data_IF_443510570240
#
_entry.id   IF_443510570240
#
_cell.length_a   1.000
_cell.length_b   1.000
_cell.length_c   1.000
_cell.angle_alpha   90.00
_cell.angle_beta   90.00
_cell.angle_gamma   90.00
#
_symmetry.space_group_name_H-M   'P 1'
#
loop_
_entity.id
_entity.type
_entity.pdbx_description
1 polymer ?
#
# COMPACT_ATOMS: atom_id res chain seq x y z
N UNK A 1 10.19 9.87 -24.11
CA UNK A 1 9.56 9.49 -25.15
C UNK A 1 8.76 10.11 -25.77
N UNK A 2 8.34 9.82 -27.20
CA UNK A 2 6.60 10.47 -27.95
C UNK A 2 5.45 10.17 -27.11
N UNK A 3 4.51 10.85 -27.39
CA UNK A 3 3.07 10.53 -26.71
C UNK A 3 2.78 9.26 -27.57
N UNK A 4 2.54 9.29 -28.66
CA UNK A 4 2.47 8.08 -29.26
C UNK A 4 2.96 6.40 -28.67
N UNK A 5 3.74 6.46 -27.95
CA UNK A 5 4.61 5.47 -27.40
C UNK A 5 4.81 5.44 -26.05
N UNK A 6 4.06 6.54 -25.55
CA UNK A 6 3.94 6.50 -23.93
C UNK A 6 2.53 5.98 -23.92
N UNK A 7 1.52 6.30 -24.87
CA UNK A 7 0.05 5.56 -24.75
C UNK A 7 -0.02 4.11 -24.80
N UNK A 8 0.83 3.81 -25.94
CA UNK A 8 1.44 1.89 -26.04
C UNK A 8 1.58 1.79 -25.23
N UNK A 9 2.78 2.03 -24.15
CA UNK A 9 3.28 1.40 -23.14
C UNK A 9 1.97 1.46 -22.15
N UNK A 10 1.53 2.58 -21.76
CA UNK A 10 0.14 2.88 -20.82
C UNK A 10 -0.85 1.60 -20.93
N UNK A 11 -1.28 1.12 -22.32
CA UNK A 11 -2.11 0.04 -22.72
C UNK A 11 -1.69 -1.34 -22.72
N UNK A 12 -0.48 -1.44 -22.73
CA UNK A 12 0.26 -2.86 -22.53
C UNK A 12 0.26 -3.39 -21.28
N UNK A 13 0.68 -2.14 -20.35
CA UNK A 13 0.64 -2.35 -18.98
C UNK A 13 -0.37 -2.42 -17.99
N UNK A 14 -1.75 -1.44 -18.41
CA UNK A 14 -2.95 -1.30 -18.58
C UNK A 14 -3.82 -3.24 -18.83
N UNK A 15 -3.77 -3.36 -19.90
CA UNK A 15 -3.62 -5.02 -20.03
C UNK A 15 -3.65 -5.91 -19.26
N UNK A 16 -1.75 -5.67 -18.59
CA UNK A 16 -1.81 -7.16 -17.68
C UNK A 16 -2.50 -6.92 -16.62
N UNK A 17 -2.18 -5.83 -15.78
CA UNK A 17 -2.82 -5.81 -14.55
C UNK A 17 -4.33 -5.54 -14.29
N UNK A 18 -4.93 -5.66 -15.66
CA UNK A 18 -5.93 -5.93 -16.14
C UNK A 18 -6.44 -7.63 -15.77
N UNK A 19 -5.56 -8.12 -16.60
CA UNK A 19 -5.30 -9.90 -16.31
C UNK A 19 -5.16 -10.38 -15.34
N UNK A 20 -4.47 -9.83 -14.65
CA UNK A 20 -3.70 -9.98 -13.00
C UNK A 20 -4.36 -8.96 -11.91
N UNK A 21 -6.26 -8.53 -12.40
CA UNK A 21 -6.58 -7.60 -11.13
C UNK A 21 -6.24 -8.53 -9.47
N UNK A 22 -6.95 -10.09 -9.96
CA UNK A 22 -7.51 -10.83 -8.71
C UNK A 22 -6.11 -11.72 -8.17
N UNK A 23 -4.86 -11.26 -8.70
CA UNK A 23 -3.66 -11.66 -8.20
C UNK A 23 -3.45 -11.05 -7.07
N UNK A 24 -3.17 -11.64 -5.78
CA UNK A 24 -2.85 -11.05 -4.66
C UNK A 24 -1.09 -11.15 -4.03
N UNK A 25 -0.29 -10.11 -3.79
CA UNK A 25 1.05 -9.66 -3.90
C UNK A 25 1.05 -10.22 -2.19
N UNK A 26 2.28 -10.90 -2.06
CA UNK A 26 2.46 -10.58 -0.59
C UNK A 26 3.83 -9.56 -0.37
N UNK A 27 3.39 -8.86 0.44
CA UNK A 27 3.75 -7.63 1.01
C UNK A 27 5.38 -7.25 0.79
N UNK A 28 6.04 -8.63 1.07
CA UNK A 28 7.48 -8.69 0.86
C UNK A 28 7.98 -7.94 -0.67
N UNK A 29 7.33 -8.39 -1.52
CA UNK A 29 7.53 -8.04 -3.13
C UNK A 29 7.15 -6.56 -3.37
N UNK A 30 6.25 -6.26 -2.74
CA UNK A 30 5.91 -5.32 -2.85
C UNK A 30 7.03 -4.20 -2.52
N UNK A 31 7.61 -4.27 -0.88
CA UNK A 31 8.61 -3.46 -0.56
C UNK A 31 9.41 -3.40 -1.34
N UNK A 32 9.98 -4.53 -1.66
CA UNK A 32 11.70 -4.61 -2.96
C UNK A 32 11.44 -3.64 -4.31
N UNK A 33 10.05 -3.35 -4.43
CA UNK A 33 9.62 -2.82 -5.72
C UNK A 33 9.46 -1.16 -5.13
N UNK A 34 9.11 -0.77 -3.80
CA UNK A 34 8.38 0.55 -3.22
C UNK A 34 9.55 1.96 -3.74
N UNK A 35 10.52 2.00 -4.50
CA UNK A 35 11.00 3.22 -4.98
C UNK A 35 11.00 3.35 -6.66
N UNK A 36 10.37 2.54 -7.10
CA UNK A 36 9.55 2.81 -8.10
C UNK A 36 8.36 2.83 -8.60
N UNK A 37 7.85 3.85 -9.79
CA UNK A 37 6.52 3.70 -10.38
C UNK A 37 5.30 2.52 -9.77
N UNK A 38 4.53 3.18 -9.61
CA UNK A 38 3.28 2.15 -8.58
C UNK A 38 2.99 0.86 -9.93
N UNK A 39 2.74 1.21 -11.30
CA UNK A 39 2.87 0.23 -11.82
C UNK A 39 3.70 -0.57 -12.12
N UNK A 40 4.84 -0.22 -11.74
CA UNK A 40 6.26 -1.25 -12.17
C UNK A 40 6.64 -1.67 -10.86
N UNK A 41 6.39 -1.06 -9.78
CA UNK A 41 6.08 -1.97 -8.39
C UNK A 41 5.34 -3.71 -8.64
N UNK A 42 3.77 -2.94 -8.98
CA UNK A 42 2.90 -4.33 -9.29
C UNK A 42 3.26 -5.33 -10.22
N UNK A 43 3.52 -5.23 -10.97
CA UNK A 43 4.07 -5.68 -12.47
C UNK A 43 5.20 -6.67 -11.94
N UNK A 44 6.69 -6.13 -11.83
CA UNK A 44 7.26 -6.09 -11.24
C UNK A 44 7.69 -7.45 -10.12
N UNK A 45 6.62 -7.25 -9.04
CA UNK A 45 6.16 -7.88 -8.00
C UNK A 45 5.12 -9.37 -7.80
N UNK A 46 4.86 -8.96 -8.73
CA UNK A 46 4.13 -10.36 -9.52
C UNK A 46 4.98 -11.24 -10.66
N UNK A 47 6.12 -11.13 -11.43
CA UNK A 47 6.83 -11.43 -11.82
C UNK A 47 7.59 -12.20 -10.77
N UNK A 48 8.51 -11.46 -9.91
CA UNK A 48 9.34 -12.01 -9.14
C UNK A 48 8.84 -13.00 -7.83
N UNK A 49 7.43 -12.83 -7.69
CA UNK A 49 7.08 -13.95 -6.74
C UNK A 49 6.49 -14.92 -7.62
N UNK A 50 5.93 -14.98 -8.52
CA UNK A 50 5.72 -16.21 -9.53
C UNK A 50 6.93 -17.00 -9.48
N UNK A 51 7.67 -16.41 -10.31
CA UNK A 51 9.09 -16.91 -10.71
C UNK A 51 9.63 -17.99 -9.42
N UNK A 52 9.97 -16.96 -8.49
CA UNK A 52 10.02 -17.53 -7.35
C UNK A 52 9.42 -19.15 -6.89
N UNK A 53 8.34 -19.04 -6.32
CA UNK A 53 7.33 -19.80 -6.67
C UNK A 53 7.33 -21.05 -7.45
N UNK A 54 7.51 -20.99 -8.83
CA UNK A 54 7.39 -21.83 -9.39
C UNK A 54 9.28 -22.34 -9.53
N UNK A 55 9.79 -22.03 -9.46
CA UNK A 55 11.13 -22.45 -9.38
C UNK A 55 11.72 -23.08 -8.26
N UNK A 56 11.20 -22.51 -7.39
CA UNK A 56 11.64 -23.11 -5.78
C UNK A 56 10.42 -25.17 -5.75
N UNK A 57 9.46 -25.00 -6.44
CA UNK A 57 8.46 -26.02 -6.70
C UNK A 57 9.22 -26.65 -7.47
N UNK A 58 9.83 -25.87 -8.83
CA UNK A 58 10.51 -27.02 -9.59
C UNK A 58 12.22 -27.78 -8.84
N UNK A 59 12.74 -27.02 -7.84
CA UNK A 59 13.35 -27.62 -7.22
C UNK A 59 13.31 -29.05 -6.06
N UNK A 60 11.84 -28.50 -5.82
CA UNK A 60 11.38 -29.69 -5.16
C UNK A 60 11.13 -30.95 -5.94
N UNK A 61 10.71 -30.80 -7.30
CA UNK A 61 10.18 -31.53 -7.94
C UNK A 61 11.58 -32.57 -8.28
N UNK A 62 12.20 -32.09 -8.58
CA UNK A 62 13.82 -32.58 -9.35
C UNK A 62 14.10 -33.46 -8.62
N UNK A 63 14.30 -33.27 -7.53
CA UNK A 63 14.68 -34.59 -5.95
C UNK A 63 13.63 -35.17 -5.77
N UNK A 64 12.38 -35.22 -6.19
CA UNK A 64 11.37 -36.13 -5.27
C UNK A 64 10.84 -37.29 -6.72
N UNK A 65 11.02 -36.94 -8.11
CA UNK A 65 10.69 -37.44 -9.34
C UNK A 65 10.78 -37.03 -10.73
N UNK A 66 11.67 -35.71 -10.59
CA UNK A 66 11.99 -35.52 -12.08
C UNK A 66 11.12 -35.26 -12.71
N UNK A 67 9.51 -34.75 -12.16
CA UNK A 67 8.69 -34.53 -13.13
C UNK A 67 7.83 -33.01 -12.83
N UNK A 68 7.85 -32.45 -13.57
CA UNK A 68 7.51 -30.96 -13.19
C UNK A 68 5.71 -31.11 -13.51
N UNK A 69 4.69 -30.82 -13.09
CA UNK A 69 3.63 -30.57 -13.47
C UNK A 69 2.80 -30.21 -13.88
N UNK A 70 2.46 -30.58 -14.84
CA UNK A 70 1.52 -30.02 -16.42
C UNK A 70 0.86 -28.70 -15.71
N UNK A 71 0.33 -28.53 -14.63
CA UNK A 71 -0.10 -27.01 -14.35
C UNK A 71 1.03 -25.97 -13.94
N UNK A 72 1.64 -26.27 -13.25
CA UNK A 72 2.74 -25.35 -12.89
C UNK A 72 3.52 -25.29 -13.89
N UNK A 73 3.85 -26.47 -14.85
CA UNK A 73 4.70 -26.14 -16.52
C UNK A 73 3.78 -25.12 -17.59
N UNK A 74 2.17 -25.09 -17.75
CA UNK A 74 1.90 -24.35 -18.08
C UNK A 74 1.74 -22.55 -18.01
N UNK A 75 1.91 -22.82 -16.27
CA UNK A 75 1.85 -21.16 -15.76
C UNK A 75 3.38 -20.87 -16.14
N UNK A 76 4.09 -21.11 -15.72
CA UNK A 76 5.78 -20.88 -15.90
C UNK A 76 5.65 -20.14 -17.61
N UNK A 77 5.41 -21.60 -18.48
CA UNK A 77 5.17 -20.83 -19.92
C UNK A 77 4.57 -19.65 -20.09
N UNK A 78 3.34 -19.76 -19.24
CA UNK A 78 2.36 -18.30 -19.34
C UNK A 78 3.43 -16.83 -18.82
N UNK A 79 4.17 -17.14 -18.09
CA UNK A 79 4.53 -16.14 -16.92
C UNK A 79 5.61 -15.63 -17.57
N UNK A 80 6.49 -16.66 -18.52
CA UNK A 80 7.68 -16.25 -19.16
C UNK A 80 7.57 -15.75 -20.88
N UNK A 81 6.06 -16.12 -21.24
CA UNK A 81 5.45 -15.27 -22.04
C UNK A 81 5.13 -13.77 -22.53
N UNK A 82 4.31 -13.42 -21.19
CA UNK A 82 4.20 -12.14 -20.68
C UNK A 82 5.14 -11.39 -20.18
N UNK A 83 6.25 -12.01 -19.26
CA UNK A 83 7.52 -11.15 -19.60
C UNK A 83 8.31 -10.62 -20.58
N UNK A 84 8.19 -11.29 -21.60
CA UNK A 84 8.94 -11.17 -22.84
C UNK A 84 7.79 -9.95 -23.27
N UNK A 85 6.82 -10.48 -23.62
CA UNK A 85 6.12 -9.23 -24.13
C UNK A 85 6.04 -8.12 -23.71
N UNK A 86 6.07 -7.92 -22.59
CA UNK A 86 6.56 -6.56 -21.44
C UNK A 86 7.95 -5.78 -22.02
N UNK A 87 8.74 -6.67 -21.74
CA UNK A 87 10.20 -6.28 -22.14
C UNK A 87 10.50 -6.24 -23.38
N UNK A 88 9.79 -6.60 -24.24
CA UNK A 88 9.70 -6.11 -25.58
C UNK A 88 9.00 -4.79 -26.07
N UNK A 89 7.75 -4.70 -25.62
CA UNK A 89 7.24 -3.15 -25.37
C UNK A 89 7.86 -2.30 -24.73
N UNK A 90 8.51 -2.22 -23.85
CA UNK A 90 9.16 -1.61 -23.23
C UNK A 90 11.15 -1.13 -23.64
N UNK A 91 11.23 -1.69 -24.59
CA UNK A 91 12.79 -2.25 -25.03
C UNK A 91 12.93 -0.82 -25.53
N UNK A 92 14.17 -0.03 -25.22
CA UNK A 92 14.82 1.07 -25.96
C UNK A 92 13.65 2.78 -25.80
N UNK A 93 13.03 2.20 -24.35
CA UNK A 93 11.56 3.24 -23.93
C UNK A 93 12.48 3.75 -22.39
N UNK A 94 12.01 4.77 -22.26
CA UNK A 94 12.60 5.20 -21.07
C UNK A 94 12.10 4.20 -19.80
N UNK A 95 11.36 3.43 -19.87
CA UNK A 95 10.94 2.76 -19.04
C UNK A 95 11.34 1.01 -19.84
N UNK A 96 12.34 0.70 -19.96
CA UNK A 96 13.02 -0.58 -20.20
C UNK A 96 13.55 -0.79 -18.52
N UNK A 97 13.81 -1.90 -18.53
CA UNK A 97 13.93 -2.18 -17.02
C UNK A 97 15.45 -3.97 -17.83
N UNK A 98 16.03 -4.10 -17.10
CA UNK A 98 17.18 -5.01 -17.10
C UNK A 98 16.38 -6.10 -15.97
N UNK A 99 16.86 -7.56 -16.27
CA UNK A 99 16.48 -8.84 -15.53
C UNK A 99 17.70 -9.22 -14.94
N UNK A 100 18.12 -10.11 -13.94
CA UNK A 100 19.09 -10.27 -12.99
C UNK A 100 19.26 -11.71 -14.11
N UNK A 101 20.70 -11.50 -14.38
CA UNK A 101 21.23 -12.50 -14.99
C UNK A 101 21.12 -14.01 -14.51
N UNK A 102 20.63 -14.22 -13.70
CA UNK A 102 20.99 -15.95 -12.83
C UNK A 102 19.35 -16.23 -13.17
N UNK A 103 18.25 -15.32 -13.56
CA UNK A 103 16.83 -15.59 -13.57
C UNK A 103 16.82 -15.49 -14.96
N UNK A 104 17.86 -14.49 -16.00
CA UNK A 104 17.95 -14.89 -17.59
C UNK A 104 18.11 -16.19 -17.54
N UNK A 105 19.28 -16.74 -17.31
CA UNK A 105 19.75 -18.07 -17.41
C UNK A 105 18.89 -19.40 -16.92
N UNK A 106 18.57 -18.99 -15.72
CA UNK A 106 17.06 -20.04 -15.22
C UNK A 106 16.10 -20.44 -16.59
N UNK A 107 15.69 -19.10 -16.91
CA UNK A 107 14.54 -19.24 -17.86
C UNK A 107 14.88 -20.07 -19.31
N UNK A 108 16.02 -18.95 -19.89
CA UNK A 108 16.87 -20.16 -21.06
C UNK A 108 16.72 -22.11 -20.59
N UNK A 109 17.45 -22.02 -19.29
CA UNK A 109 17.42 -23.55 -18.82
C UNK A 109 16.00 -24.32 -19.10
N UNK A 110 15.03 -24.02 -18.21
CA UNK A 110 13.97 -24.60 -18.29
C UNK A 110 12.95 -24.37 -19.25
N UNK A 111 12.84 -23.56 -20.34
CA UNK A 111 12.30 -23.55 -21.81
C UNK A 111 13.03 -24.81 -22.50
N UNK A 112 14.00 -25.58 -22.26
CA UNK A 112 14.67 -26.46 -23.46
C UNK A 112 13.57 -27.66 -22.94
N UNK A 113 13.20 -27.94 -21.65
CA UNK A 113 12.19 -29.00 -21.45
C UNK A 113 10.72 -28.87 -20.91
N UNK A 114 10.41 -27.55 -20.67
CA UNK A 114 8.63 -27.32 -20.65
C UNK A 114 8.18 -27.46 -21.66
N UNK A 115 7.29 -28.02 -21.22
CA UNK A 115 5.55 -28.76 -22.16
C UNK A 115 4.36 -27.86 -21.62
N UNK A 116 3.66 -27.62 -22.33
CA UNK A 116 2.16 -27.46 -22.20
C UNK A 116 0.94 -28.42 -21.69
N UNK A 117 1.34 -29.81 -21.94
CA UNK A 117 0.47 -30.83 -21.56
C UNK A 117 1.47 -32.14 -21.36
N UNK A 118 0.65 -32.60 -20.59
CA UNK A 118 1.17 -34.02 -19.70
C UNK A 118 2.63 -34.02 -18.61
N UNK A 119 2.84 -32.47 -18.45
CA UNK A 119 4.08 -31.92 -17.43
C UNK A 119 5.87 -32.10 -18.09
N UNK A 120 6.12 -31.54 -17.44
CA UNK A 120 7.49 -31.56 -17.80
C UNK A 120 8.52 -32.58 -17.31
N UNK A 121 8.93 -33.31 -17.82
CA UNK A 121 10.43 -33.64 -17.67
C UNK A 121 11.27 -32.85 -17.04
N UNK A 122 12.07 -33.17 -16.23
CA UNK A 122 12.97 -31.98 -16.02
C UNK A 122 14.17 -32.73 -16.00
N UNK A 123 15.23 -31.95 -16.84
CA UNK A 123 16.18 -32.29 -17.13
C UNK A 123 17.42 -33.45 -15.88
N UNK A 124 17.92 -34.49 -16.40
CA UNK A 124 18.84 -34.99 -15.25
C UNK A 124 20.38 -34.16 -14.99
N UNK A 125 20.53 -32.85 -15.74
CA UNK A 125 21.45 -32.58 -15.23
C UNK A 125 20.92 -31.08 -14.56
N UNK A 126 19.78 -31.26 -13.99
CA UNK A 126 19.13 -29.75 -13.17
C UNK A 126 19.65 -29.75 -12.48
N UNK A 127 20.62 -28.31 -11.79
CA UNK A 127 20.96 -27.98 -10.84
C UNK A 127 19.75 -27.50 -10.35
N UNK A 128 19.70 -27.15 -8.97
CA UNK A 128 18.88 -26.17 -8.32
C UNK A 128 18.53 -24.88 -8.21
N UNK A 129 18.01 -24.12 -8.40
CA UNK A 129 18.06 -22.74 -8.78
C UNK A 129 17.88 -22.13 -7.82
N UNK A 130 18.98 -21.12 -7.48
CA UNK A 130 18.68 -20.44 -6.00
C UNK A 130 17.85 -19.54 -6.13
N UNK A 131 16.85 -18.82 -5.51
CA UNK A 131 16.18 -17.82 -5.60
C UNK A 131 16.20 -16.26 -5.04
N UNK A 132 16.34 -15.47 -5.16
CA UNK A 132 16.04 -14.15 -4.24
C UNK A 132 15.13 -13.87 -3.99
N UNK A 133 15.30 -13.92 -3.03
CA UNK A 133 13.85 -13.39 -1.97
C UNK A 133 13.64 -11.93 -1.44
N UNK A 134 14.46 -11.29 -1.03
CA UNK A 134 14.46 -9.68 -0.51
C UNK A 134 15.11 -9.21 -1.09
N UNK A 135 15.62 -9.36 -2.64
CA UNK A 135 16.48 -7.73 -3.53
C UNK A 135 15.96 -8.11 -4.48
N UNK A 136 16.08 -6.45 -5.45
CA UNK A 136 15.23 -6.71 -6.93
C UNK A 136 15.79 -7.67 -8.03
N UNK A 137 15.08 -8.09 -9.06
CA UNK A 137 15.74 -9.29 -9.86
C UNK A 137 14.93 -8.16 -11.21
N UNK A 138 14.20 -7.29 -10.74
CA UNK A 138 14.06 -6.50 -12.03
C UNK A 138 15.05 -4.69 -11.50
N UNK A 139 15.48 -4.20 -12.94
CA UNK A 139 15.84 -2.63 -12.69
C UNK A 139 15.64 -1.95 -13.85
N UNK A 140 14.65 -0.93 -13.19
CA UNK A 140 14.36 0.34 -14.42
C UNK A 140 15.66 1.24 -14.54
N UNK A 141 16.01 1.40 -15.88
CA UNK A 141 17.37 2.27 -16.79
C UNK A 141 16.73 3.42 -15.94
N UNK A 142 15.74 3.77 -16.27
CA UNK A 142 15.12 5.74 -15.67
C UNK A 142 14.18 5.09 -14.03
N UNK A 143 14.83 5.18 -13.14
CA UNK A 143 13.79 5.15 -11.90
C UNK A 143 12.92 6.06 -11.51
N UNK A 144 13.29 7.06 -11.87
CA UNK A 144 13.02 8.49 -11.53
C UNK A 144 11.55 8.41 -12.67
N UNK A 145 11.16 7.87 -13.64
CA UNK A 145 9.92 7.76 -14.78
C UNK A 145 8.89 7.66 -13.43
N UNK A 146 7.65 8.10 -13.97
CA UNK A 146 6.38 8.18 -13.43
C UNK A 146 5.36 8.34 -14.15
N UNK A 147 4.42 7.86 -14.14
CA UNK A 147 3.31 8.02 -15.11
C UNK A 147 2.00 8.60 -14.60
N UNK A 148 1.48 9.54 -15.18
CA UNK A 148 0.88 11.15 -15.30
C UNK A 148 -0.41 9.88 -15.29
N UNK A 149 -1.60 9.81 -14.62
CA UNK A 149 -3.30 9.90 -15.10
C UNK A 149 -3.01 8.62 -15.57
N UNK A 150 -2.82 7.65 -14.05
CA UNK A 150 -3.10 6.42 -14.74
C UNK A 150 -4.69 6.33 -13.42
N UNK A 151 -6.40 5.03 -14.18
CA UNK A 151 -6.74 4.87 -13.30
C UNK A 151 -6.30 4.10 -11.91
N UNK A 152 -6.35 5.17 -10.93
CA UNK A 152 -6.24 3.71 -9.79
C UNK A 152 -7.31 2.66 -9.22
N UNK A 153 -8.37 2.50 -9.86
CA UNK A 153 -9.16 1.38 -9.90
C UNK A 153 -8.47 0.29 -10.73
N UNK A 154 -7.68 0.36 -11.49
CA UNK A 154 -6.95 -0.66 -11.85
C UNK A 154 -5.44 -1.61 -11.33
N UNK A 155 -4.73 -0.80 -11.15
CA UNK A 155 -3.72 -1.05 -9.72
C UNK A 155 -4.28 -1.46 -8.38
N UNK A 156 -5.77 -0.82 -7.76
CA UNK A 156 -5.65 -1.78 -6.46
C UNK A 156 -7.03 -3.12 -7.07
N UNK A 157 -6.14 -4.03 -6.48
CA UNK A 157 -6.89 -5.00 -5.93
C UNK A 157 -5.68 -6.44 -5.75
N UNK A 158 -4.70 -5.94 -5.77
CA UNK A 158 -3.54 -7.24 -5.08
C UNK A 158 -3.67 -7.61 -3.67
N UNK A 159 -3.69 -8.93 -3.24
CA UNK A 159 -4.40 -8.67 -1.68
C UNK A 159 -3.69 -9.14 -0.66
N UNK A 160 -3.80 -8.35 0.58
CA UNK A 160 -3.51 -8.94 1.71
C UNK A 160 -2.30 -8.83 1.95
N UNK A 161 -1.42 -8.20 1.70
CA UNK A 161 -0.80 -6.62 3.15
C UNK A 161 -2.52 -6.86 3.77
N UNK A 162 -2.55 -7.30 5.22
CA UNK A 162 -3.54 -6.57 5.92
C UNK A 162 -3.84 -5.09 5.32
N UNK A 163 -5.26 -4.96 4.99
CA UNK A 163 -5.39 -3.55 3.92
C UNK A 163 -5.43 -2.94 5.36
N UNK A 164 -4.27 -2.41 5.98
CA UNK A 164 -4.83 -0.67 6.11
C UNK A 164 -5.60 -0.30 4.79
N UNK A 165 -6.55 -0.33 5.67
CA UNK A 165 -7.94 0.46 4.43
C UNK A 165 -6.86 1.25 4.10
N UNK A 166 -7.06 2.02 2.50
CA UNK A 166 -6.42 3.08 2.13
C UNK A 166 -7.53 3.83 2.68
N UNK A 167 -8.91 3.77 3.46
CA UNK A 167 -9.42 4.52 4.36
C UNK A 167 -8.04 5.52 5.56
N UNK A 168 -7.05 6.01 5.13
CA UNK A 168 -6.63 6.85 5.92
C UNK A 168 -7.34 7.60 6.61
N UNK A 169 -7.12 7.28 7.96
CA UNK A 169 -8.21 8.19 9.09
C UNK A 169 -8.27 9.68 8.91
N UNK A 170 -7.20 10.14 8.49
CA UNK A 170 -7.04 11.46 7.94
C UNK A 170 -6.57 11.56 6.89
N UNK A 171 -6.75 12.37 5.80
CA UNK A 171 -7.05 12.61 4.49
C UNK A 171 -4.92 12.69 4.42
N UNK A 172 -4.34 12.13 3.59
CA UNK A 172 -3.21 13.04 3.48
C UNK A 172 -2.71 14.80 3.23
N UNK A 173 -3.81 14.91 1.90
CA UNK A 173 -3.81 16.25 1.73
C UNK A 173 -4.17 17.53 3.05
N UNK A 174 -4.81 16.79 3.66
CA UNK A 174 -4.91 17.78 5.03
C UNK A 174 -3.68 17.70 6.24
N UNK A 175 -2.61 16.84 5.82
CA UNK A 175 -1.35 16.79 6.59
C UNK A 175 -0.30 17.60 5.82
N UNK A 176 -0.43 17.40 4.99
CA UNK A 176 0.32 18.55 4.00
C UNK A 176 0.00 20.16 4.28
N UNK A 177 -1.59 19.75 4.33
CA UNK A 177 -1.76 21.44 4.44
C UNK A 177 -1.45 22.21 5.80
N UNK A 178 -1.01 20.91 6.40
CA UNK A 178 -0.86 21.64 8.00
C UNK A 178 0.23 21.82 8.57
N UNK A 179 1.44 20.60 7.74
CA UNK A 179 2.73 20.75 7.52
C UNK A 179 3.22 22.22 6.95
N UNK A 180 2.57 22.96 5.76
CA UNK A 180 2.96 24.07 4.67
C UNK A 180 3.15 25.09 5.83
N UNK A 181 2.05 25.09 6.92
CA UNK A 181 1.52 26.49 7.93
C UNK A 181 2.84 27.37 8.42
N UNK A 182 3.18 28.43 8.46
CA UNK A 182 3.81 28.91 8.84
C UNK A 182 3.12 29.67 10.08
N UNK A 183 3.41 29.37 11.17
CA UNK A 183 2.38 30.63 12.44
C UNK A 183 3.38 31.22 13.49
N UNK A 184 3.17 31.96 13.31
CA UNK A 184 4.31 32.37 14.87
C UNK A 184 3.95 32.57 16.51
N UNK A 185 2.35 31.87 16.24
CA UNK A 185 1.85 31.86 17.43
C UNK A 185 1.46 30.42 18.13
N UNK A 186 1.69 29.26 16.82
CA UNK A 186 1.49 28.24 17.22
C UNK A 186 2.31 26.98 16.60
N UNK A 187 3.44 26.22 17.47
CA UNK A 187 3.96 25.44 16.76
C UNK A 187 3.04 23.88 16.69
N UNK A 188 3.05 23.92 15.26
CA UNK A 188 1.81 22.70 14.80
C UNK A 188 2.95 20.85 14.86
N UNK A 189 3.69 20.92 15.28
CA UNK A 189 4.59 19.92 15.17
C UNK A 189 4.21 18.67 16.36
N UNK A 190 3.71 19.15 16.87
CA UNK A 190 2.93 17.55 17.60
C UNK A 190 1.37 17.61 17.57
N UNK A 191 0.64 18.54 16.85
CA UNK A 191 -0.63 17.99 16.31
C UNK A 191 -0.58 17.09 14.73
N UNK A 192 0.59 17.72 14.17
CA UNK A 192 0.84 17.13 12.89
C UNK A 192 1.28 15.37 12.98
N UNK A 193 2.15 15.43 14.16
CA UNK A 193 2.50 14.02 14.76
C UNK A 193 1.21 13.08 14.96
N UNK A 194 0.79 13.82 16.03
CA UNK A 194 -0.68 13.03 15.99
C UNK A 194 -1.73 12.42 14.79
N UNK A 195 -1.47 13.54 13.89
CA UNK A 195 -2.34 13.61 12.76
C UNK A 195 -1.90 11.85 12.09
N UNK A 196 -0.04 11.75 11.64
CA UNK A 196 0.41 10.71 11.12
C UNK A 196 0.27 9.62 11.98
N UNK A 197 0.04 9.85 13.66
CA UNK A 197 -0.05 8.15 14.38
C UNK A 197 -1.35 7.65 14.42
N UNK A 198 -2.71 8.92 14.46
CA UNK A 198 -3.76 7.95 14.28
C UNK A 198 -3.62 7.39 13.04
N UNK A 199 -2.92 7.70 11.55
CA UNK A 199 -3.33 7.03 10.47
C UNK A 199 -2.16 5.83 10.69
N UNK A 200 -1.25 5.65 11.34
CA UNK A 200 -0.61 4.48 11.53
C UNK A 200 -1.49 3.24 12.50
N UNK A 201 -2.26 4.11 13.56
CA UNK A 201 -2.58 2.54 14.84
C UNK A 201 -3.92 2.57 13.86
N UNK A 202 -4.71 3.26 13.34
CA UNK A 202 -5.83 3.01 12.51
C UNK A 202 -5.29 2.16 11.37
N UNK A 203 -4.53 1.74 10.46
CA UNK A 203 -3.89 1.30 9.41
C UNK A 203 -3.76 0.08 10.09
N UNK A 204 -2.96 -0.05 10.90
CA UNK A 204 -2.77 -1.54 11.71
C UNK A 204 -3.39 -2.01 12.90
N UNK A 205 -4.84 -1.45 12.63
CA UNK A 205 -6.05 -1.76 13.18
C UNK A 205 -5.62 -1.59 14.79
N UNK A 206 -5.00 -0.56 15.64
CA UNK A 206 -4.39 -0.55 16.99
C UNK A 206 -5.84 0.22 17.38
N UNK A 207 -7.00 -0.04 17.17
CA UNK A 207 -7.81 0.80 17.56
C UNK A 207 -8.19 1.35 18.96
N UNK A 208 -7.79 0.75 20.23
CA UNK A 208 -7.49 1.59 21.42
C UNK A 208 -6.57 2.81 21.43
N UNK A 209 -5.04 2.26 20.58
CA UNK A 209 -4.48 3.53 20.19
C UNK A 209 -4.60 4.36 19.44
N UNK A 210 -5.91 4.41 18.69
CA UNK A 210 -6.62 4.86 17.55
C UNK A 210 -7.59 6.18 18.50
N UNK A 211 -8.04 5.39 19.30
CA UNK A 211 -9.20 6.63 20.18
C UNK A 211 -8.21 7.41 21.10
N UNK A 212 -7.53 6.80 21.61
CA UNK A 212 -6.30 7.21 22.72
C UNK A 212 -5.38 9.00 21.91
N UNK A 213 -5.29 8.49 20.82
CA UNK A 213 -3.94 9.48 20.36
C UNK A 213 -5.32 10.84 19.67
N UNK A 214 -6.47 10.20 19.31
CA UNK A 214 -7.55 11.07 18.89
C UNK A 214 -7.95 11.78 20.12
N UNK A 215 -8.50 11.80 21.38
CA UNK A 215 -8.57 11.82 22.64
C UNK A 215 -7.14 13.33 23.20
N UNK A 216 -6.20 12.52 22.80
CA UNK A 216 -5.06 13.96 22.76
C UNK A 216 -4.67 15.04 22.01
N UNK A 217 -5.20 14.42 20.55
CA UNK A 217 -5.23 15.14 19.76
C UNK A 217 -6.32 16.55 19.72
N UNK A 218 -7.34 16.67 20.40
CA UNK A 218 -8.82 17.21 21.02
C UNK A 218 -8.18 18.15 21.95
N UNK A 219 -7.79 17.35 22.70
CA UNK A 219 -6.97 18.41 24.18
C UNK A 219 -6.25 19.40 23.59
N UNK A 220 -5.31 18.88 22.69
CA UNK A 220 -4.41 19.81 22.64
C UNK A 220 -4.73 20.97 21.40
N UNK A 221 -6.01 21.01 20.82
CA UNK A 221 -6.17 21.62 19.97
C UNK A 221 -7.05 23.45 20.82
N UNK A 222 -7.59 23.26 21.54
CA UNK A 222 -8.40 24.56 22.15
C UNK A 222 -7.40 25.94 21.76
N UNK A 223 -6.41 25.96 22.39
CA UNK A 223 -5.63 27.46 22.52
C UNK A 223 -6.07 28.36 20.73
N UNK A 224 -5.54 26.95 19.43
CA UNK A 224 -5.80 27.79 18.68
C UNK A 224 -7.45 28.67 18.16
N UNK A 225 -8.01 28.23 19.01
CA UNK A 225 -9.73 28.72 18.84
C UNK A 225 -9.90 29.98 20.10
N UNK A 226 -8.82 30.43 20.21
CA UNK A 226 -8.67 30.94 21.96
C UNK A 226 -9.92 30.22 22.83
N UNK A 227 -10.36 29.16 23.22
CA UNK A 227 -10.57 28.56 24.45
C UNK A 227 -9.76 27.62 25.06
N UNK A 228 -10.52 27.32 26.19
CA UNK A 228 -9.68 26.51 27.50
C UNK A 228 -9.81 24.76 27.21
N UNK A 229 -10.97 24.92 26.61
CA UNK A 229 -11.02 23.23 26.43
C UNK A 229 -12.20 22.71 25.07
N UNK A 230 -11.78 21.74 24.83
CA UNK A 230 -12.60 21.27 23.62
C UNK A 230 -14.14 21.18 23.64
N UNK A 231 -14.83 21.22 24.87
CA UNK A 231 -15.97 21.09 24.99
C UNK A 231 -16.94 22.94 25.01
N UNK A 232 -15.40 24.22 24.90
CA UNK A 232 -16.07 25.05 25.03
C UNK A 232 -15.63 25.50 22.76
N UNK A 233 -14.71 24.56 22.57
CA UNK A 233 -14.36 24.67 21.11
C UNK A 233 -16.24 24.03 20.53
N UNK A 234 -16.60 23.00 21.06
CA UNK A 234 -17.59 22.36 20.55
C UNK A 234 -19.01 23.20 20.84
N UNK A 235 -18.91 24.08 21.71
CA UNK A 235 -20.31 24.90 22.00
C UNK A 235 -20.34 26.53 21.60
N UNK A 236 -19.29 26.98 21.40
CA UNK A 236 -18.97 28.33 21.61
C UNK A 236 -18.25 29.02 20.52
N UNK A 237 -17.73 27.79 19.76
CA UNK A 237 -16.68 27.99 17.98
C UNK A 237 -17.87 28.21 16.91
N UNK A 238 -17.58 28.79 15.85
CA UNK A 238 -17.55 28.38 14.51
C UNK A 238 -19.54 28.19 14.27
N UNK A 239 -19.55 27.70 12.88
CA UNK A 239 -21.30 27.85 12.60
C UNK A 239 -22.24 26.42 12.99
N UNK A 240 -23.26 26.20 13.23
CA UNK A 240 -23.97 25.35 13.55
C UNK A 240 -23.52 24.15 13.37
N UNK A 241 -23.13 23.64 11.94
CA UNK A 241 -22.68 22.23 11.19
C UNK A 241 -21.50 22.02 11.87
N UNK A 242 -20.41 22.48 12.20
CA UNK A 242 -19.20 22.72 12.29
C UNK A 242 -19.19 22.39 14.19
N UNK A 243 -20.71 23.16 14.87
CA UNK A 243 -20.55 22.97 16.10
C UNK A 243 -21.03 21.39 16.60
N UNK A 244 -21.99 20.64 15.65
CA UNK A 244 -22.48 19.59 15.85
C UNK A 244 -21.18 18.39 15.34
N UNK A 245 -20.80 18.85 14.48
CA UNK A 245 -19.44 17.36 14.13
C UNK A 245 -18.52 18.04 15.55
N UNK A 246 -18.28 18.71 16.14
CA UNK A 246 -17.51 18.92 17.34
C UNK A 246 -17.57 18.47 18.55
N UNK A 247 -19.40 18.51 18.84
CA UNK A 247 -20.36 17.84 20.09
C UNK A 247 -20.14 16.32 19.41
N UNK A 248 -19.84 15.47 18.53
CA UNK A 248 -19.78 14.20 18.03
C UNK A 248 -18.47 14.01 18.79
N UNK A 249 -17.45 14.48 18.16
CA UNK A 249 -16.35 14.57 18.90
C UNK A 249 -15.85 14.46 20.37
N UNK A 250 -16.88 15.88 20.76
CA UNK A 250 -17.01 16.09 22.36
C UNK A 250 -17.45 14.71 23.30
N UNK A 251 -18.71 14.24 22.60
CA UNK A 251 -19.47 13.61 23.31
C UNK A 251 -19.40 12.02 22.90
N UNK A 252 -19.17 11.58 22.15
CA UNK A 252 -18.53 10.35 22.15
C UNK A 252 -17.51 9.69 21.56
N UNK A 253 -16.82 10.19 20.70
CA UNK A 253 -15.23 10.54 20.71
C UNK A 253 -14.69 9.95 21.73
N UNK A 254 -14.31 11.08 22.46
CA UNK A 254 -14.18 11.92 24.05
C UNK A 254 -14.08 10.31 24.90
N UNK A 255 -15.87 10.64 24.91
CA UNK A 255 -16.36 8.90 26.06
C UNK A 255 -15.98 7.42 25.66
N UNK A 256 -15.73 6.92 24.75
CA UNK A 256 -15.20 5.87 24.04
C UNK A 256 -13.75 5.94 24.37
N UNK A 257 -12.88 6.99 23.97
CA UNK A 257 -11.71 6.62 24.47
C UNK A 257 -11.12 6.63 25.70
N UNK A 258 -12.16 7.48 26.53
CA UNK A 258 -11.96 7.66 28.23
C UNK A 258 -12.40 6.26 28.83
N UNK A 259 -13.30 5.16 28.35
CA UNK A 259 -13.41 3.68 28.26
C UNK A 259 -12.54 2.73 28.14
N UNK A 260 -11.47 3.42 26.94
CA UNK A 260 -10.23 2.64 26.87
C UNK A 260 -9.21 3.24 28.15
N UNK A 261 -9.08 3.83 28.77
CA UNK A 261 -7.80 4.59 29.44
C UNK A 261 -8.22 4.21 30.97
N UNK A 262 -9.32 4.20 31.48
CA UNK A 262 -10.02 4.37 32.65
C UNK A 262 -10.65 3.15 33.49
N UNK A 263 -11.08 2.36 32.44
CA UNK A 263 -11.65 0.93 32.85
C UNK A 263 -11.26 0.04 33.46
N UNK A 264 -10.76 -0.79 34.71
CA UNK A 264 -9.80 -1.74 34.77
C UNK A 264 -10.54 -2.99 34.52
N UNK A 265 -9.28 -4.02 34.47
CA UNK A 265 -9.25 -5.21 33.67
C UNK A 265 -10.65 -6.34 34.27
N UNK A 266 -11.49 -6.40 33.32
CA UNK A 266 -12.80 -7.68 33.85
C UNK A 266 -12.58 -8.73 33.20
N UNK A 267 -13.38 -9.68 33.94
CA UNK A 267 -13.49 -11.24 33.97
C UNK A 267 -13.57 -11.58 31.87
N UNK A 268 -14.00 -10.67 31.40
CA UNK A 268 -14.16 -11.00 29.60
C UNK A 268 -13.93 -9.58 29.81
N UNK A 269 -13.50 -9.29 28.50
CA UNK A 269 -13.59 -8.40 27.81
C UNK A 269 -13.63 -8.30 26.19
N UNK A 270 -14.07 -7.14 25.55
CA UNK A 270 -14.25 -7.30 24.13
C UNK A 270 -13.24 -5.84 23.38
N UNK A 271 -12.62 -6.26 22.70
CA UNK A 271 -11.87 -5.35 21.77
C UNK A 271 -12.60 -4.37 21.22
N UNK A 272 -12.45 -2.77 20.85
CA UNK A 272 -13.02 -1.83 19.87
C UNK A 272 -12.73 -2.83 18.11
N UNK A 273 -13.91 -2.33 17.81
CA UNK A 273 -13.35 -2.37 16.14
C UNK A 273 -13.67 -1.11 15.56
N UNK A 274 -13.08 -1.43 14.02
CA UNK A 274 -13.17 0.22 13.62
C UNK A 274 -14.27 0.64 13.20
N UNK A 275 -15.39 0.43 13.43
CA UNK A 275 -17.02 1.17 13.56
C UNK A 275 -16.70 2.13 14.73
N UNK A 276 -16.14 1.66 16.04
CA UNK A 276 -15.91 2.22 17.17
C UNK A 276 -15.38 3.49 17.36
N UNK A 277 -14.39 3.58 16.51
CA UNK A 277 -13.58 4.27 16.70
C UNK A 277 -13.35 5.25 15.73
N UNK A 278 -14.09 5.45 14.57
CA UNK A 278 -14.05 6.13 13.17
C UNK A 278 -14.82 7.35 13.23
N UNK A 279 -14.17 7.96 13.76
CA UNK A 279 -14.55 9.66 14.09
C UNK A 279 -13.97 10.71 12.92
N UNK A 280 -13.01 10.23 11.79
CA UNK A 280 -12.40 10.53 10.86
C UNK A 280 -13.45 11.78 10.17
N UNK A 281 -14.51 11.74 9.23
CA UNK A 281 -15.17 12.43 9.38
C UNK A 281 -15.54 14.19 9.98
N UNK A 282 -15.76 13.89 11.23
CA UNK A 282 -15.57 15.30 12.69
C UNK A 282 -14.07 15.93 12.82
N UNK A 283 -13.54 14.86 12.50
CA UNK A 283 -11.67 15.01 12.86
C UNK A 283 -11.69 16.04 11.27
N UNK A 284 -11.96 15.48 9.91
CA UNK A 284 -11.76 16.38 8.98
C UNK A 284 -12.28 17.63 9.00
N UNK A 285 -13.61 17.38 9.25
CA UNK A 285 -13.74 19.08 9.96
C UNK A 285 -12.96 20.14 10.81
N UNK A 286 -12.82 19.60 11.64
CA UNK A 286 -11.71 19.91 12.75
C UNK A 286 -10.31 20.63 12.27
N UNK A 287 -10.25 19.86 11.56
CA UNK A 287 -8.52 20.00 10.80
C UNK A 287 -8.60 21.19 9.71
N UNK A 288 -9.75 21.16 8.63
CA UNK A 288 -10.07 22.24 7.79
C UNK A 288 -10.42 23.30 8.62
N UNK A 289 -11.21 23.09 9.66
CA UNK A 289 -10.85 24.97 10.51
C UNK A 289 -9.67 25.17 10.89
N UNK A 290 -8.75 24.12 11.57
CA UNK A 290 -7.56 24.69 11.53
C UNK A 290 -6.50 25.46 11.00
N UNK A 291 -6.88 24.51 9.74
CA UNK A 291 -5.92 25.24 8.11
C UNK A 291 -6.54 26.67 8.30
N UNK A 292 -7.79 26.71 7.83
CA UNK A 292 -8.36 28.25 7.53
C UNK A 292 -8.38 29.15 8.58
N UNK A 293 -8.06 29.02 9.92
CA UNK A 293 -7.77 30.06 11.07
C UNK A 293 -6.33 30.21 10.96
N UNK A 294 -5.60 29.34 10.45
CA UNK A 294 -4.01 29.84 10.44
C UNK A 294 -3.25 29.96 9.64
N UNK A 295 -3.93 29.79 8.31
CA UNK A 295 -3.40 30.25 6.74
C UNK A 295 -3.52 31.63 6.93
N UNK A 296 -2.90 32.71 7.13
CA UNK A 296 -2.71 33.93 7.01
C UNK A 296 -2.49 34.38 5.87
#
# INVERSE_FOLDING_TARGET
MNELGEKKIKLLLKDFLTNHKDYKHSSVYLDIYDDCDEIFQQVFSYFHERMNGLFEFMNKKSVVNKHYNAGSSRELINIIDELREIKKGLLGTDCDFEINNNYIKQIKIVQIFLKDSGGSLISDDYEKFNTIKYEPIFNLKNKDFRFTNIDSSIISKSGNITKINNYLYINQTRISELTEIQNDNYDLLKLIQYCKEINLAFSYEMYLSTGMILRALIDHIPPIFSKNSFKEVANNYGTKSFKDSMKNLENSSRKIADSFLHTPIRNKENLPNRTQVDFSNDLDVLLCEICRVLKK
#
